data_IF_635608947960
#
_entry.id   IF_635608947960
#
_cell.length_a   1.000
_cell.length_b   1.000
_cell.length_c   1.000
_cell.angle_alpha   90.00
_cell.angle_beta   90.00
_cell.angle_gamma   90.00
#
_symmetry.space_group_name_H-M   'P 1'
#
loop_
_entity.id
_entity.type
_entity.pdbx_description
1 polymer ?
#
# COMPACT_ATOMS: atom_id res chain seq x y z
N UNK A 1 -21.11 3.42 -29.87
CA UNK A 1 -20.05 3.10 -29.67
C UNK A 1 -19.56 4.11 -28.80
N UNK A 2 -19.77 4.36 -27.93
CA UNK A 2 -19.33 5.32 -26.59
C UNK A 2 -18.02 6.41 -26.55
N UNK A 3 -17.53 7.16 -27.48
CA UNK A 3 -16.64 7.76 -27.17
C UNK A 3 -16.50 8.33 -25.92
N UNK A 4 -15.20 7.68 -25.11
CA UNK A 4 -15.05 7.91 -23.88
C UNK A 4 -13.72 9.10 -23.16
N UNK A 5 -14.44 10.04 -24.27
CA UNK A 5 -13.17 11.33 -23.89
C UNK A 5 -14.02 11.88 -23.85
N UNK A 6 -12.82 12.95 -23.29
CA UNK A 6 -13.63 14.38 -22.78
C UNK A 6 -12.60 15.48 -23.49
N UNK A 7 -13.29 16.24 -24.33
CA UNK A 7 -12.39 17.40 -24.56
C UNK A 7 -12.76 18.57 -24.48
N UNK A 8 -11.86 19.27 -23.64
CA UNK A 8 -11.26 20.72 -23.14
C UNK A 8 -10.72 21.54 -24.00
N UNK A 9 -11.26 22.90 -23.94
CA UNK A 9 -10.22 24.22 -24.35
C UNK A 9 -10.35 25.16 -22.95
N UNK A 10 -9.25 25.23 -22.62
CA UNK A 10 -8.76 26.39 -21.45
C UNK A 10 -7.97 27.67 -21.77
N UNK A 11 -8.19 28.56 -21.25
CA UNK A 11 -7.12 29.89 -21.54
C UNK A 11 -6.34 29.11 -23.17
N UNK A 12 -7.16 28.98 -24.56
CA UNK A 12 -6.25 28.36 -25.91
C UNK A 12 -5.58 27.20 -26.09
N UNK A 13 -5.50 26.62 -24.54
CA UNK A 13 -5.07 24.87 -24.97
C UNK A 13 -5.87 23.98 -24.99
N UNK A 14 -5.39 22.78 -25.82
CA UNK A 14 -6.65 22.03 -26.30
C UNK A 14 -6.10 20.75 -25.34
N UNK A 15 -7.23 20.12 -24.61
CA UNK A 15 -7.01 18.67 -23.43
C UNK A 15 -7.55 18.20 -23.91
N UNK A 16 -7.27 16.45 -24.28
CA UNK A 16 -8.63 15.52 -24.72
C UNK A 16 -8.12 14.71 -23.21
N UNK A 17 -9.09 14.29 -22.45
CA UNK A 17 -9.23 13.72 -21.54
C UNK A 17 -9.33 12.11 -22.08
N UNK A 18 -8.82 11.26 -21.89
CA UNK A 18 -8.93 9.69 -22.28
C UNK A 18 -9.12 8.59 -21.05
N UNK A 19 -10.38 8.20 -21.27
CA UNK A 19 -11.18 7.74 -19.65
C UNK A 19 -11.15 6.51 -20.44
N UNK A 20 -10.01 5.33 -19.48
CA UNK A 20 -9.82 4.14 -20.08
C UNK A 20 -10.22 3.60 -18.32
N UNK A 21 -10.83 2.65 -19.28
CA UNK A 21 -11.44 1.00 -17.96
C UNK A 21 -10.14 0.17 -18.12
N UNK A 22 -9.37 0.36 -16.93
CA UNK A 22 -8.48 -0.57 -16.31
C UNK A 22 -8.77 -1.85 -16.62
N UNK A 23 -7.96 -2.82 -17.53
CA UNK A 23 -8.17 -4.21 -18.02
C UNK A 23 -9.21 -4.19 -19.22
N UNK A 24 -9.23 -3.15 -20.33
CA UNK A 24 -10.02 -3.65 -21.09
C UNK A 24 -9.12 -3.33 -22.94
N UNK A 25 -9.08 -4.57 -23.48
CA UNK A 25 -8.30 -4.32 -24.62
C UNK A 25 -9.23 -3.59 -25.79
N UNK A 26 -10.17 -2.98 -25.49
CA UNK A 26 -11.19 -1.81 -26.10
C UNK A 26 -10.89 -0.49 -25.63
N UNK A 27 -10.12 -0.55 -24.44
CA UNK A 27 -9.33 0.82 -23.97
C UNK A 27 -8.60 1.28 -24.34
N UNK A 28 -7.22 -0.08 -24.54
CA UNK A 28 -5.86 -0.15 -25.63
C UNK A 28 -6.08 0.21 -26.77
N UNK A 29 -7.09 -0.33 -27.70
CA UNK A 29 -7.74 0.53 -29.21
C UNK A 29 -7.84 1.98 -29.22
N UNK A 30 -8.74 2.15 -28.28
CA UNK A 30 -8.98 3.57 -27.97
C UNK A 30 -8.09 4.71 -27.91
N UNK A 31 -7.36 4.32 -26.78
CA UNK A 31 -6.05 5.16 -26.42
C UNK A 31 -5.34 5.12 -27.86
N UNK A 32 -4.79 4.04 -28.52
CA UNK A 32 -3.97 4.17 -30.10
C UNK A 32 -4.72 4.81 -30.84
N UNK A 33 -5.84 4.31 -31.50
CA UNK A 33 -6.64 5.23 -32.30
C UNK A 33 -6.65 6.93 -32.07
N UNK A 34 -6.81 7.13 -30.92
CA UNK A 34 -6.99 8.85 -30.54
C UNK A 34 -5.66 9.55 -30.80
N UNK A 35 -4.52 9.34 -29.74
CA UNK A 35 -3.27 9.23 -30.57
C UNK A 35 -2.73 9.42 -31.40
N UNK A 36 -2.95 8.20 -32.31
CA UNK A 36 -2.75 8.45 -33.50
C UNK A 36 -3.17 9.50 -34.66
N UNK A 37 -4.83 9.60 -34.38
CA UNK A 37 -5.67 10.45 -35.44
C UNK A 37 -5.69 11.62 -34.89
N UNK A 38 -5.36 12.06 -33.74
CA UNK A 38 -5.23 13.22 -32.87
C UNK A 38 -3.67 13.99 -33.46
N UNK A 39 -2.93 13.18 -33.23
CA UNK A 39 -1.24 13.50 -33.45
C UNK A 39 -1.03 14.50 -32.12
N UNK A 40 -1.79 14.72 -30.81
CA UNK A 40 -1.27 15.41 -30.01
C UNK A 40 0.33 15.83 -29.90
N UNK A 41 0.95 17.40 -29.46
CA UNK A 41 1.77 17.44 -29.02
C UNK A 41 2.58 17.17 -28.23
N UNK A 42 2.05 16.65 -27.20
CA UNK A 42 2.20 15.60 -25.72
C UNK A 42 1.25 14.44 -25.50
N UNK A 43 1.46 13.42 -25.22
CA UNK A 43 0.63 12.61 -24.01
C UNK A 43 1.06 12.51 -22.69
N UNK A 44 0.09 12.87 -21.62
CA UNK A 44 -0.05 12.55 -20.18
C UNK A 44 -0.06 11.54 -19.94
N UNK A 45 -0.22 10.51 -19.15
CA UNK A 45 -0.12 9.50 -18.82
C UNK A 45 -0.45 9.16 -17.10
N UNK A 46 -1.36 8.52 -16.45
CA UNK A 46 -1.49 8.23 -15.42
C UNK A 46 -0.51 7.29 -15.05
N UNK A 47 0.36 7.22 -14.37
CA UNK A 47 1.47 6.48 -14.17
C UNK A 47 2.93 7.59 -13.39
N UNK A 48 3.10 6.84 -12.31
CA UNK A 48 4.30 7.42 -11.40
C UNK A 48 5.82 6.66 -12.34
N UNK A 49 6.57 7.22 -11.68
CA UNK A 49 8.10 7.03 -11.75
C UNK A 49 8.34 5.59 -11.85
N UNK A 50 7.73 4.96 -10.75
CA UNK A 50 7.94 3.21 -9.71
C UNK A 50 7.17 2.85 -10.83
N UNK A 51 6.24 2.90 -10.97
CA UNK A 51 4.80 2.09 -12.00
C UNK A 51 5.83 2.06 -13.41
N UNK A 52 6.04 3.21 -13.98
CA UNK A 52 6.76 3.03 -15.42
C UNK A 52 8.06 2.11 -15.09
N UNK A 53 8.72 2.35 -14.80
CA UNK A 53 9.88 0.99 -14.15
C UNK A 53 9.65 -0.32 -14.00
N UNK A 54 8.99 -0.46 -13.38
CA UNK A 54 8.11 -1.85 -13.15
C UNK A 54 7.40 -2.17 -13.89
N UNK A 55 6.61 -1.40 -15.25
CA UNK A 55 6.07 -1.76 -16.76
C UNK A 55 7.51 -1.96 -17.82
N UNK A 56 8.09 -0.81 -17.40
CA UNK A 56 8.78 -0.92 -19.30
C UNK A 56 10.00 -1.44 -18.91
N UNK A 57 10.51 -1.87 -17.44
CA UNK A 57 11.98 -2.58 -17.34
C UNK A 57 11.24 -4.54 -16.63
N UNK A 58 11.73 -5.02 -17.28
CA UNK A 58 12.02 -6.18 -16.87
C UNK A 58 13.54 -6.38 -16.20
N UNK A 59 12.65 -6.10 -14.44
CA UNK A 59 13.55 -6.50 -13.48
C UNK A 59 14.58 -5.78 -12.48
N UNK A 60 14.75 -5.23 -11.68
CA UNK A 60 15.64 -5.38 -10.77
C UNK A 60 15.20 -5.57 -9.19
N UNK A 61 14.40 -6.57 -8.94
CA UNK A 61 14.56 -7.34 -7.63
C UNK A 61 16.12 -7.66 -7.18
N UNK A 62 16.56 -7.96 -8.07
CA UNK A 62 18.29 -8.61 -7.49
C UNK A 62 19.24 -8.02 -6.50
N UNK A 63 18.63 -6.46 -6.51
CA UNK A 63 18.74 -5.73 -5.46
C UNK A 63 18.42 -5.57 -3.94
N UNK A 64 17.41 -6.60 -3.84
CA UNK A 64 16.76 -6.18 -2.33
C UNK A 64 18.39 -6.77 -1.14
N UNK A 65 18.24 -5.68 -0.66
CA UNK A 65 18.59 -5.95 0.30
C UNK A 65 17.63 -6.07 1.71
N UNK A 66 17.24 -7.10 1.96
CA UNK A 66 16.24 -8.06 2.65
C UNK A 66 16.76 -7.86 4.42
N UNK A 67 17.42 -7.10 4.48
CA UNK A 67 18.54 -7.27 5.97
C UNK A 67 18.50 -6.22 6.08
N UNK A 68 18.53 -5.22 5.10
CA UNK A 68 18.83 -3.55 5.39
C UNK A 68 17.47 -3.51 5.72
N UNK A 69 16.41 -3.82 4.92
CA UNK A 69 14.43 -3.58 5.39
C UNK A 69 14.32 -3.68 6.65
N UNK A 70 15.22 -5.04 7.10
CA UNK A 70 14.60 -5.14 8.60
C UNK A 70 15.36 -4.36 9.42
N UNK A 71 16.66 -4.21 9.38
CA UNK A 71 17.57 -3.60 10.29
C UNK A 71 16.74 -1.81 10.21
N UNK A 72 16.38 -1.24 8.77
CA UNK A 72 15.52 -0.27 9.15
C UNK A 72 13.93 -0.17 9.43
N UNK A 73 13.41 -1.02 10.28
CA UNK A 73 11.86 -1.69 10.22
C UNK A 73 11.30 -1.71 9.13
N UNK A 74 11.37 -1.41 7.90
CA UNK A 74 10.46 -1.32 6.60
C UNK A 74 10.16 -3.10 6.42
N UNK A 75 10.33 -3.93 7.12
CA UNK A 75 9.42 -5.11 7.32
C UNK A 75 7.58 -5.03 6.67
N UNK A 76 6.99 -4.43 7.50
CA UNK A 76 5.60 -4.57 7.18
C UNK A 76 5.74 -3.63 5.83
N UNK A 77 6.17 -2.41 5.65
CA UNK A 77 6.10 -1.74 4.43
C UNK A 77 6.67 -2.77 2.72
N UNK A 78 7.44 -3.37 3.33
CA UNK A 78 7.79 -4.52 2.05
C UNK A 78 6.84 -6.19 2.02
N UNK A 79 6.34 -6.28 3.10
CA UNK A 79 4.71 -7.07 3.33
C UNK A 79 3.34 -6.09 2.35
N UNK A 80 3.18 -4.74 2.98
CA UNK A 80 2.24 -4.27 1.99
C UNK A 80 2.83 -4.01 0.90
N UNK A 81 3.59 -4.34 0.32
CA UNK A 81 4.31 -3.60 -1.49
C UNK A 81 4.13 -4.86 -2.03
N UNK A 82 4.57 -6.04 -1.52
CA UNK A 82 4.18 -7.53 -1.76
C UNK A 82 2.66 -8.27 -2.15
N UNK A 83 1.96 -7.95 -1.07
CA UNK A 83 0.66 -8.25 -1.03
C UNK A 83 -0.16 -7.23 -1.98
N UNK A 84 0.21 -6.15 -2.18
CA UNK A 84 -0.56 -5.29 -3.03
C UNK A 84 -0.66 -5.73 -4.54
N UNK A 85 1.25 -5.60 -4.69
CA UNK A 85 1.64 -5.89 -6.30
C UNK A 85 0.80 -7.64 -6.69
N UNK A 86 1.20 -8.20 -5.54
CA UNK A 86 0.24 -9.53 -5.69
C UNK A 86 -1.56 -9.46 -5.89
N UNK A 87 -2.02 -9.00 -5.45
CA UNK A 87 -3.72 -8.68 -5.73
C UNK A 87 -3.33 -7.97 -7.32
N UNK A 88 -2.58 -7.16 -7.24
CA UNK A 88 -2.64 -6.32 -8.74
C UNK A 88 -2.30 -7.77 -10.10
N UNK A 89 -1.18 -8.22 -9.40
CA UNK A 89 -1.07 -9.49 -10.87
C UNK A 89 -2.11 -10.35 -10.74
N UNK A 90 -3.20 -10.31 -9.41
CA UNK A 90 -4.04 -11.77 -9.99
C UNK A 90 -4.98 -11.21 -10.08
N UNK A 91 -5.87 -9.69 -10.27
CA UNK A 91 -6.73 -9.44 -10.74
C UNK A 91 -6.31 -9.12 -12.66
N UNK A 92 -5.32 -8.88 -13.03
CA UNK A 92 -4.41 -8.79 -14.23
C UNK A 92 -4.63 -10.12 -15.19
N UNK A 93 -4.16 -11.07 -14.40
CA UNK A 93 -4.15 -12.58 -15.14
C UNK A 93 -6.00 -12.80 -15.29
N UNK A 94 -6.75 -13.17 -14.97
CA UNK A 94 -8.12 -13.03 -15.14
C UNK A 94 -8.48 -13.16 -16.37
N UNK A 95 -8.41 -11.93 -17.08
CA UNK A 95 -8.85 -10.84 -18.39
C UNK A 95 -7.62 -11.27 -19.40
N UNK A 96 -6.44 -11.63 -19.49
CA UNK A 96 -5.58 -11.31 -20.74
C UNK A 96 -4.93 -9.55 -20.89
N UNK A 97 -5.29 -8.98 -19.78
CA UNK A 97 -4.71 -7.69 -19.89
C UNK A 97 -4.54 -6.98 -18.77
N UNK A 98 -3.19 -6.72 -18.36
CA UNK A 98 -2.78 -6.31 -17.23
C UNK A 98 -2.73 -4.95 -16.68
N UNK A 99 -3.42 -4.48 -15.51
CA UNK A 99 -3.19 -3.32 -15.20
C UNK A 99 -2.32 -2.26 -15.69
N UNK A 100 -2.67 -1.12 -16.11
CA UNK A 100 -1.56 0.09 -16.47
C UNK A 100 -0.96 -0.80 -18.36
N UNK A 101 -1.83 -1.82 -19.29
CA UNK A 101 -1.20 -2.06 -20.08
C UNK A 101 -2.30 -0.79 -21.32
N UNK A 102 -3.15 -0.11 -20.61
CA UNK A 102 -3.01 1.45 -21.39
C UNK A 102 -2.54 2.32 -21.45
N UNK A 103 -1.90 2.46 -20.01
CA UNK A 103 -0.98 3.48 -19.91
C UNK A 103 0.23 3.46 -20.52
N UNK A 104 0.43 1.81 -20.72
CA UNK A 104 1.65 1.14 -21.61
C UNK A 104 1.82 1.52 -23.22
N UNK A 105 0.04 1.25 -23.58
CA UNK A 105 -0.04 1.42 -24.71
C UNK A 105 0.38 3.01 -25.30
N UNK A 106 -0.32 3.87 -24.61
CA UNK A 106 0.05 5.23 -24.71
C UNK A 106 1.69 5.82 -24.89
N UNK A 107 2.09 5.59 -23.74
CA UNK A 107 3.43 5.03 -24.26
C UNK A 107 4.06 4.95 -25.42
N UNK A 108 3.83 3.82 -25.79
CA UNK A 108 4.65 2.96 -27.09
C UNK A 108 4.12 3.64 -28.61
N UNK A 109 2.44 3.87 -28.23
CA UNK A 109 2.41 4.58 -29.53
C UNK A 109 2.52 6.08 -29.72
N UNK A 110 2.83 6.88 -28.88
CA UNK A 110 3.58 8.02 -28.59
C UNK A 110 5.25 8.09 -29.28
N UNK A 111 5.71 7.15 -28.26
CA UNK A 111 7.50 6.94 -28.50
C UNK A 111 7.14 6.66 -30.52
N UNK A 112 6.18 5.29 -31.16
CA UNK A 112 6.49 5.25 -32.11
C UNK A 112 5.82 6.45 -32.93
N UNK A 113 5.42 7.57 -32.74
CA UNK A 113 5.40 8.15 -33.64
C UNK A 113 6.21 9.75 -33.30
N UNK A 114 7.07 9.63 -32.78
CA UNK A 114 7.59 10.69 -31.74
C UNK A 114 7.01 11.49 -31.09
N UNK A 115 6.17 11.29 -30.34
CA UNK A 115 5.06 12.45 -29.45
C UNK A 115 5.86 12.30 -28.45
N UNK A 116 6.33 13.04 -27.55
CA UNK A 116 6.66 13.35 -26.13
C UNK A 116 5.90 12.84 -25.40
N UNK A 117 6.05 11.99 -24.40
CA UNK A 117 5.31 12.18 -23.29
C UNK A 117 5.85 12.27 -21.78
N UNK A 118 4.72 12.32 -21.04
CA UNK A 118 4.92 12.92 -19.45
C UNK A 118 4.04 11.71 -18.62
N UNK A 119 4.49 11.38 -17.32
CA UNK A 119 4.45 10.86 -16.49
C UNK A 119 3.35 12.00 -15.58
N UNK A 120 2.24 11.52 -14.97
CA UNK A 120 1.15 12.77 -14.56
C UNK A 120 0.97 12.32 -12.95
N UNK A 121 1.56 11.34 -12.58
CA UNK A 121 0.75 10.28 -11.44
C UNK A 121 1.89 10.68 -10.19
N UNK A 122 1.12 10.78 -9.16
CA UNK A 122 1.88 11.03 -7.70
C UNK A 122 2.50 9.57 -7.57
N UNK A 123 3.68 9.28 -6.70
CA UNK A 123 4.16 8.22 -6.44
C UNK A 123 3.09 7.16 -5.35
N UNK A 124 2.11 5.87 -5.93
CA UNK A 124 1.16 5.11 -5.24
C UNK A 124 1.85 5.17 -4.08
N UNK A 125 3.07 4.62 -3.19
CA UNK A 125 3.48 4.32 -1.89
C UNK A 125 3.03 6.00 -1.31
N UNK A 126 3.26 7.18 -1.52
CA UNK A 126 2.66 8.40 -1.28
C UNK A 126 1.62 8.30 -1.22
N UNK A 127 0.62 7.91 -1.71
CA UNK A 127 -0.94 8.24 -1.87
C UNK A 127 -1.50 7.42 -1.14
N UNK A 128 -1.08 5.98 -1.00
CA UNK A 128 -1.37 5.34 -0.14
C UNK A 128 -0.91 5.33 1.94
N UNK A 129 0.47 5.83 2.03
CA UNK A 129 0.71 6.43 2.73
C UNK A 129 -0.20 7.20 3.43
N UNK A 130 -0.31 8.51 2.73
CA UNK A 130 -1.56 9.68 2.66
C UNK A 130 -2.55 9.03 3.68
N UNK A 131 -3.07 7.99 2.46
CA UNK A 131 -4.44 7.57 2.78
C UNK A 131 -4.28 7.15 3.95
N UNK A 132 -3.58 6.26 4.48
CA UNK A 132 -3.63 6.12 5.85
C UNK A 132 -3.17 6.74 6.83
N UNK A 133 -2.46 7.73 6.83
CA UNK A 133 -1.98 8.78 7.96
C UNK A 133 -3.41 9.58 7.81
N UNK A 134 -4.01 10.29 7.25
CA UNK A 134 -5.59 10.84 6.97
C UNK A 134 -5.79 9.80 7.76
N UNK A 135 -6.22 8.64 8.03
CA UNK A 135 -7.68 7.88 8.32
C UNK A 135 -7.76 7.82 9.61
N UNK A 136 -8.58 8.08 10.73
CA UNK A 136 -9.00 8.07 12.36
C UNK A 136 -8.97 6.29 12.30
N UNK A 137 -8.66 6.48 13.99
CA UNK A 137 -8.76 4.74 14.37
C UNK A 137 -10.05 4.42 13.69
N UNK A 138 -10.84 4.81 13.96
CA UNK A 138 -12.57 4.47 13.31
C UNK A 138 -12.21 4.20 12.11
N UNK A 139 -11.89 4.66 11.60
CA UNK A 139 -11.85 4.54 9.74
C UNK A 139 -10.85 3.13 9.54
N UNK A 140 -9.90 3.21 10.10
CA UNK A 140 -8.96 2.11 10.32
C UNK A 140 -9.62 0.53 10.86
N UNK A 141 -10.68 0.32 12.15
CA UNK A 141 -11.12 -0.17 11.99
C UNK A 141 -11.75 -0.69 11.35
N UNK A 142 -12.88 -0.01 10.67
CA UNK A 142 -13.59 -0.23 9.45
C UNK A 142 -13.16 -1.12 8.19
N UNK A 143 -11.76 -0.73 7.82
CA UNK A 143 -11.48 -0.78 6.75
C UNK A 143 -10.70 -2.53 7.49
N UNK A 144 -10.10 -2.61 8.51
CA UNK A 144 -9.61 -4.15 9.14
C UNK A 144 -11.03 -5.12 9.37
N UNK A 145 -12.28 -4.28 9.34
CA UNK A 145 -13.45 -5.05 9.63
C UNK A 145 -13.99 -5.40 8.02
N UNK A 146 -14.29 -4.59 6.98
CA UNK A 146 -14.66 -4.68 5.55
C UNK A 146 -13.01 -6.22 4.70
N UNK A 147 -12.25 -5.74 5.22
CA UNK A 147 -11.22 -6.80 4.68
C UNK A 147 -11.33 -7.80 5.23
N UNK A 148 -11.17 -8.45 6.84
CA UNK A 148 -11.78 -9.67 7.34
C UNK A 148 -12.84 -10.21 6.42
N UNK A 149 -14.41 -9.16 6.76
CA UNK A 149 -15.20 -9.73 5.66
C UNK A 149 -15.38 -9.97 4.61
N UNK A 150 -14.68 -9.17 3.61
CA UNK A 150 -14.47 -9.83 1.98
C UNK A 150 -13.42 -11.68 2.13
N UNK A 151 -11.97 -11.53 3.10
CA UNK A 151 -11.58 -12.72 3.54
C UNK A 151 -12.45 -13.67 3.55
N UNK A 152 -13.37 -13.79 4.36
CA UNK A 152 -14.40 -14.58 4.85
C UNK A 152 -15.46 -14.90 3.95
N UNK A 153 -15.33 -14.19 3.18
CA UNK A 153 -16.54 -13.74 2.22
C UNK A 153 -16.25 -15.00 0.68
N UNK A 154 -17.03 -16.35 0.23
CA UNK A 154 -16.13 -16.91 -0.44
C UNK A 154 -17.45 -16.72 -2.14
N UNK A 155 -18.42 -15.63 -2.00
CA UNK A 155 -19.04 -15.12 -2.69
C UNK A 155 -18.12 -14.75 -4.01
N UNK A 156 -18.38 -15.95 -5.44
CA UNK A 156 -18.13 -15.66 -6.74
C UNK A 156 -19.18 -14.93 -7.39
N UNK A 157 -18.75 -13.80 -7.52
CA UNK A 157 -19.49 -12.44 -8.10
C UNK A 157 -19.89 -13.26 -9.35
N UNK A 158 -21.60 -13.10 -10.04
CA UNK A 158 -21.94 -14.13 -11.40
C UNK A 158 -21.65 -12.81 -12.48
N UNK A 159 -21.58 -13.75 -13.40
CA UNK A 159 -21.30 -12.57 -14.96
C UNK A 159 -22.00 -11.50 -14.94
N UNK A 160 -23.60 -12.00 -14.39
CA UNK A 160 -24.68 -11.03 -14.73
C UNK A 160 -24.37 -9.55 -13.72
N UNK A 161 -23.98 -9.64 -12.29
CA UNK A 161 -22.94 -8.61 -11.53
C UNK A 161 -22.36 -8.12 -12.10
N UNK A 162 -21.24 -8.63 -12.60
CA UNK A 162 -19.81 -8.01 -13.82
C UNK A 162 -20.45 -7.33 -14.28
N UNK A 163 -21.30 -7.70 -15.19
CA UNK A 163 -21.69 -6.86 -16.53
C UNK A 163 -22.61 -5.71 -15.81
N UNK A 164 -23.23 -5.66 -15.03
CA UNK A 164 -24.05 -4.84 -14.48
C UNK A 164 -23.40 -3.37 -13.37
N UNK A 165 -21.98 -4.25 -12.96
CA UNK A 165 -20.84 -3.38 -12.33
C UNK A 165 -20.34 -2.58 -13.55
N UNK A 166 -20.78 -2.93 -14.62
CA UNK A 166 -20.25 -1.70 -15.81
C UNK A 166 -20.72 -0.56 -15.72
N UNK A 167 -22.14 -0.50 -15.75
CA UNK A 167 -22.71 0.79 -15.90
C UNK A 167 -22.33 1.78 -14.76
N UNK A 168 -22.02 2.80 -16.03
CA UNK A 168 -21.25 4.06 -15.10
C UNK A 168 -22.07 4.28 -14.06
N UNK A 169 -23.97 4.37 -14.30
CA UNK A 169 -24.63 4.65 -12.69
C UNK A 169 -24.74 4.03 -12.08
N UNK A 170 -23.63 2.23 -11.66
CA UNK A 170 -24.06 1.93 -10.92
C UNK A 170 -22.24 1.89 -9.91
N UNK A 171 -21.78 1.99 -10.86
CA UNK A 171 -19.80 2.67 -10.31
C UNK A 171 -20.30 3.62 -9.30
N UNK A 172 -20.95 4.66 -9.92
CA UNK A 172 -21.05 6.30 -9.54
C UNK A 172 -21.92 5.70 -8.21
N UNK A 173 -22.85 5.18 -7.61
CA UNK A 173 -23.36 4.69 -6.84
C UNK A 173 -22.90 3.99 -5.56
N UNK A 174 -21.97 2.75 -6.06
CA UNK A 174 -20.94 2.15 -5.25
C UNK A 174 -19.87 2.89 -4.68
N UNK A 175 -18.78 3.81 -5.87
CA UNK A 175 -18.39 5.11 -5.01
C UNK A 175 -19.02 6.17 -4.00
N UNK A 176 -20.42 6.18 -4.60
CA UNK A 176 -20.72 7.50 -3.07
C UNK A 176 -21.27 6.71 -2.29
N UNK A 177 -21.96 5.84 -1.90
CA UNK A 177 -21.72 4.50 -0.65
C UNK A 177 -19.93 4.23 0.09
N UNK A 178 -18.84 4.47 -0.76
CA UNK A 178 -17.63 3.94 -0.42
C UNK A 178 -17.31 5.66 0.09
N UNK A 179 -17.60 6.63 -0.61
CA UNK A 179 -17.50 7.88 -0.34
C UNK A 179 -18.10 8.51 1.56
N UNK A 180 -18.93 8.07 1.51
CA UNK A 180 -19.92 7.75 2.81
C UNK A 180 -19.10 7.37 3.44
N UNK A 181 -18.92 5.70 3.49
CA UNK A 181 -18.71 4.94 4.71
C UNK A 181 -16.66 5.16 4.99
N UNK A 182 -16.15 5.72 4.26
CA UNK A 182 -14.85 6.09 4.40
C UNK A 182 -14.38 7.06 3.17
N UNK A 183 -14.87 8.53 4.13
CA UNK A 183 -14.48 10.15 3.46
C UNK A 183 -12.88 10.09 3.31
N UNK A 184 -12.46 10.06 4.52
CA UNK A 184 -10.90 10.39 4.49
C UNK A 184 -10.18 9.27 3.13
N UNK A 185 -10.75 8.05 2.83
CA UNK A 185 -10.21 7.35 1.95
C UNK A 185 -10.44 7.93 0.05
N UNK A 186 -11.52 8.35 0.54
CA UNK A 186 -11.77 9.10 -1.03
C UNK A 186 -11.09 10.39 -1.07
N UNK A 187 -11.26 11.09 -0.16
CA UNK A 187 -10.77 12.54 -0.48
C UNK A 187 -8.74 12.24 -0.55
N UNK A 188 -8.23 10.98 -0.27
CA UNK A 188 -6.93 11.16 -0.18
C UNK A 188 -6.26 10.05 -1.55
N UNK A 189 -7.39 8.88 -1.94
CA UNK A 189 -7.19 8.18 -2.88
C UNK A 189 -8.02 9.00 -4.23
N UNK A 190 -8.51 9.55 -4.31
CA UNK A 190 -9.43 10.10 -5.48
C UNK A 190 -9.17 11.93 -5.49
N UNK A 191 -10.14 12.26 -4.87
CA UNK A 191 -9.95 13.69 -4.91
C UNK A 191 -8.69 14.71 -4.60
N UNK A 192 -7.52 14.19 -3.84
CA UNK A 192 -6.51 14.42 -4.21
C UNK A 192 -5.61 13.76 -5.13
N UNK A 193 -5.93 12.65 -5.84
CA UNK A 193 -5.40 12.31 -6.72
C UNK A 193 -5.80 13.08 -8.29
N UNK A 194 -6.95 13.24 -8.56
CA UNK A 194 -7.70 14.26 -9.10
C UNK A 194 -7.52 15.58 -9.19
N UNK A 195 -6.49 16.35 -8.52
CA UNK A 195 -6.54 17.54 -8.21
C UNK A 195 -4.19 17.10 -8.93
N UNK A 196 -3.72 16.45 -8.28
CA UNK A 196 -2.63 15.76 -8.82
C UNK A 196 -2.40 15.79 -10.23
N UNK A 197 -3.19 14.72 -10.90
CA UNK A 197 -3.08 14.57 -12.24
C UNK A 197 -3.62 16.27 -13.27
N UNK A 198 -4.57 16.74 -12.55
CA UNK A 198 -4.85 17.78 -13.15
C UNK A 198 -3.81 18.67 -12.65
N UNK A 199 -2.82 18.87 -11.81
CA UNK A 199 -2.17 20.09 -11.88
C UNK A 199 -0.61 19.77 -13.48
N UNK A 200 -0.79 18.17 -12.97
CA UNK A 200 0.44 17.70 -14.27
C UNK A 200 0.12 17.97 -15.53
N UNK A 201 -1.27 17.73 -15.93
CA UNK A 201 -1.16 18.24 -17.24
C UNK A 201 -1.63 19.50 -17.67
N UNK A 202 -1.99 20.58 -16.73
CA UNK A 202 -1.73 21.77 -16.63
C UNK A 202 -0.54 22.25 -16.82
N UNK A 203 0.58 21.93 -16.30
CA UNK A 203 1.85 22.26 -16.45
C UNK A 203 2.35 21.57 -17.68
N UNK A 204 1.98 20.06 -17.96
CA UNK A 204 2.62 19.91 -19.28
C UNK A 204 1.67 20.82 -21.06
N UNK A 205 0.57 20.91 -20.43
CA UNK A 205 0.21 21.82 -21.64
C UNK A 205 0.85 23.36 -21.72
N UNK A 206 1.02 24.07 -20.41
CA UNK A 206 1.78 25.21 -20.55
C UNK A 206 3.10 24.85 -20.42
N UNK A 207 3.64 24.06 -20.67
CA UNK A 207 5.25 24.20 -20.70
C UNK A 207 5.83 24.53 -22.14
N UNK A 208 5.12 24.35 -23.04
CA UNK A 208 5.53 24.95 -24.71
C UNK A 208 4.84 26.69 -24.50
N UNK A 209 5.50 27.76 -24.78
CA UNK A 209 4.50 28.81 -25.14
C UNK A 209 3.40 28.83 -26.57
N UNK A 210 3.91 27.45 -27.43
CA UNK A 210 2.54 27.21 -28.38
C UNK A 210 1.60 27.10 -27.70
N UNK A 211 0.53 28.64 -28.33
CA UNK A 211 -1.17 28.85 -27.90
C UNK A 211 -1.84 27.43 -28.43
N UNK A 212 -1.29 26.55 -29.47
CA UNK A 212 -2.40 25.61 -30.63
C UNK A 212 -1.98 24.12 -30.20
N UNK A 213 -1.37 23.99 -28.41
CA UNK A 213 -0.83 22.49 -28.66
C UNK A 213 -1.95 21.62 -27.96
N UNK A 214 -2.28 20.86 -28.58
CA UNK A 214 -2.94 20.10 -28.03
C UNK A 214 -2.73 18.91 -27.42
N UNK A 215 -2.60 18.63 -25.68
CA UNK A 215 -2.22 17.71 -25.38
C UNK A 215 -3.60 16.14 -25.12
N UNK A 216 -3.05 15.13 -24.94
CA UNK A 216 -4.11 14.16 -24.73
C UNK A 216 -3.08 13.28 -23.55
N UNK A 217 -4.13 13.03 -22.29
CA UNK A 217 -4.28 12.70 -21.36
C UNK A 217 -5.12 11.40 -20.92
N UNK A 218 -4.21 10.12 -20.67
CA UNK A 218 -4.99 8.30 -20.88
C UNK A 218 -4.47 8.69 -19.29
N UNK A 219 -6.01 8.70 -18.97
CA UNK A 219 -6.26 8.51 -17.41
C UNK A 219 -7.33 7.30 -17.24
N UNK A 220 -7.43 7.01 -15.81
CA UNK A 220 -8.33 5.64 -15.39
C UNK A 220 -10.25 6.79 -15.27
N UNK A 221 -10.93 6.11 -15.97
CA UNK A 221 -12.11 6.37 -16.44
C UNK A 221 -13.01 7.76 -14.94
N UNK A 222 -12.88 6.96 -13.81
CA UNK A 222 -13.19 7.11 -12.70
C UNK A 222 -12.46 8.92 -12.00
N UNK A 223 -11.47 8.83 -13.02
CA UNK A 223 -10.66 10.43 -12.59
C UNK A 223 -11.26 11.01 -13.70
N UNK A 224 -11.73 11.40 -14.50
CA UNK A 224 -11.79 11.90 -16.06
C UNK A 224 -12.79 13.32 -15.42
N UNK A 225 -13.80 13.32 -14.86
CA UNK A 225 -14.47 13.82 -14.30
C UNK A 225 -13.69 15.20 -12.94
N UNK A 226 -13.54 14.56 -12.30
CA UNK A 226 -12.61 14.99 -11.23
C UNK A 226 -11.15 16.15 -11.60
N UNK A 227 -10.34 15.52 -12.52
CA UNK A 227 -9.52 16.09 -13.46
C UNK A 227 -10.11 17.50 -13.91
N UNK A 228 -10.62 16.97 -14.65
CA UNK A 228 -11.90 18.45 -15.59
C UNK A 228 -12.27 19.36 -14.70
N UNK A 229 -13.15 19.14 -13.50
CA UNK A 229 -13.24 19.97 -12.58
C UNK A 229 -11.94 20.80 -11.91
N UNK A 230 -10.73 20.25 -11.33
CA UNK A 230 -9.37 21.23 -11.02
C UNK A 230 -9.20 21.32 -12.04
N UNK A 231 -8.69 21.09 -13.62
CA UNK A 231 -8.43 22.15 -14.73
C UNK A 231 -9.00 23.47 -14.93
N UNK A 232 -10.40 23.20 -14.91
CA UNK A 232 -11.09 24.39 -14.61
C UNK A 232 -11.13 25.06 -13.95
N UNK A 233 -10.94 24.89 -12.67
CA UNK A 233 -10.41 25.65 -11.27
C UNK A 233 -9.40 26.47 -11.62
N UNK A 234 -8.23 25.21 -11.96
CA UNK A 234 -6.70 26.24 -12.21
C UNK A 234 -6.44 27.62 -13.42
N UNK A 235 -7.55 26.76 -14.46
CA UNK A 235 -7.57 27.93 -15.46
C UNK A 235 -8.43 28.59 -15.30
N UNK A 236 -9.34 29.19 -14.02
CA UNK A 236 -10.12 29.83 -14.17
C UNK A 236 -8.71 30.88 -12.88
N UNK A 237 -7.90 30.24 -12.10
CA UNK A 237 -7.17 31.00 -10.98
C UNK A 237 -7.65 30.81 -9.58
N UNK A 238 -8.60 29.93 -9.56
CA UNK A 238 -9.36 29.65 -8.07
C UNK A 238 -8.65 28.41 -7.46
N UNK A 239 -7.82 27.89 -8.42
CA UNK A 239 -6.89 26.70 -7.73
C UNK A 239 -5.29 26.81 -8.13
N UNK A 240 -4.48 26.62 -7.34
CA UNK A 240 -2.97 26.47 -7.57
C UNK A 240 -2.87 25.19 -8.58
N UNK A 241 -1.62 25.49 -9.54
CA UNK A 241 -1.15 24.52 -10.20
C UNK A 241 0.35 23.46 -8.95
N UNK A 242 0.71 24.32 -8.02
CA UNK A 242 1.32 23.87 -7.14
C UNK A 242 0.67 22.80 -6.18
N UNK A 243 1.57 21.30 -6.16
CA UNK A 243 1.09 20.32 -5.47
C UNK A 243 1.69 19.82 -5.16
N UNK A 244 2.74 20.28 -4.82
CA UNK A 244 3.83 20.07 -3.63
C UNK A 244 3.37 19.46 -2.29
N UNK A 245 2.50 20.28 -1.81
CA UNK A 245 2.10 19.38 -0.26
C UNK A 245 1.50 18.18 -0.57
N UNK A 246 0.84 17.68 -1.81
CA UNK A 246 0.45 16.41 -1.87
C UNK A 246 1.87 15.76 -2.04
N UNK A 247 2.81 15.90 -2.48
CA UNK A 247 3.88 14.69 -2.07
C UNK A 247 4.51 14.48 -0.71
N UNK A 248 4.10 15.65 0.02
CA UNK A 248 4.24 15.33 1.73
C UNK A 248 3.64 14.19 2.44
N UNK A 249 4.53 13.44 3.21
CA UNK A 249 3.13 11.91 3.88
C UNK A 249 2.84 13.01 5.32
N UNK A 250 1.35 13.48 5.92
CA UNK A 250 1.08 13.94 7.09
C UNK A 250 1.99 13.33 8.36
N UNK A 251 2.75 14.22 9.23
CA UNK A 251 3.67 13.85 10.23
C UNK A 251 2.27 12.64 11.36
N UNK A 252 2.60 11.30 12.01
CA UNK A 252 2.06 10.62 12.81
C UNK A 252 1.66 11.61 13.89
N UNK A 253 0.25 11.77 14.70
CA UNK A 253 -0.10 12.55 15.38
C UNK A 253 0.59 12.35 16.45
N UNK A 254 0.83 13.14 17.73
CA UNK A 254 1.68 12.93 18.95
C UNK A 254 1.49 11.79 19.85
N UNK A 255 -0.09 11.71 19.97
CA UNK A 255 -0.84 10.65 21.01
C UNK A 255 -0.22 8.93 19.93
N UNK A 256 -0.09 8.87 18.51
CA UNK A 256 0.39 7.94 18.24
C UNK A 256 1.63 7.67 18.94
N UNK A 257 3.22 8.25 18.68
CA UNK A 257 3.80 8.44 19.28
C UNK A 257 4.04 7.52 20.95
N UNK A 258 3.12 8.16 21.66
CA UNK A 258 2.84 8.18 23.09
C UNK A 258 2.56 7.19 23.08
N UNK A 259 1.69 6.55 22.27
CA UNK A 259 0.88 5.44 22.64
C UNK A 259 1.60 3.88 21.89
N UNK A 260 2.78 4.05 21.75
CA UNK A 260 3.61 2.96 22.13
C UNK A 260 4.74 2.73 22.93
N UNK A 261 4.47 3.55 23.94
CA UNK A 261 4.88 4.09 25.07
C UNK A 261 4.26 3.16 26.27
N UNK A 262 2.67 2.98 26.04
CA UNK A 262 1.72 2.21 27.16
C UNK A 262 2.18 1.42 27.51
N UNK A 263 2.31 0.10 26.79
CA UNK A 263 2.56 -1.39 27.30
C UNK A 263 4.14 -0.97 28.01
N UNK A 264 4.89 -0.79 27.43
CA UNK A 264 6.21 -0.39 28.36
C UNK A 264 5.97 0.10 29.99
N UNK A 265 5.56 1.32 29.93
CA UNK A 265 4.98 1.86 31.26
C UNK A 265 4.21 1.30 32.08
N UNK A 266 3.10 0.58 31.51
CA UNK A 266 2.59 -0.51 32.58
C UNK A 266 3.10 -1.81 32.69
N UNK A 267 4.17 -2.43 31.84
CA UNK A 267 4.48 -3.78 32.65
C UNK A 267 5.49 -2.94 33.51
N UNK A 268 6.01 -2.24 33.88
CA UNK A 268 7.06 -1.39 34.30
C UNK A 268 6.57 -0.67 35.69
N UNK A 269 4.86 -0.75 35.25
CA UNK A 269 4.63 -0.02 36.49
C UNK A 269 3.63 -1.22 37.44
N UNK A 270 3.11 -2.37 36.62
CA UNK A 270 3.07 -3.38 37.16
C UNK A 270 3.77 -3.96 37.77
N UNK A 271 5.14 -3.97 37.62
CA UNK A 271 6.62 -4.93 38.03
C UNK A 271 6.88 -4.36 39.13
N UNK A 272 6.88 -2.91 39.27
CA UNK A 272 7.28 -1.98 40.61
C UNK A 272 6.42 -2.23 41.60
N UNK A 273 5.05 -1.83 41.40
CA UNK A 273 4.03 -2.33 42.43
C UNK A 273 4.21 -3.49 42.63
N UNK A 274 3.89 -4.52 42.09
CA UNK A 274 4.34 -6.04 43.01
C UNK A 274 5.45 -5.93 43.96
N UNK A 275 6.80 -5.18 43.38
CA UNK A 275 8.04 -5.11 44.50
C UNK A 275 7.79 -4.32 45.88
N UNK A 276 6.96 -3.06 45.52
CA UNK A 276 6.66 -2.58 46.32
C UNK A 276 5.49 -3.24 47.63
N UNK A 277 4.42 -4.06 47.03
CA UNK A 277 3.32 -4.14 47.74
C UNK A 277 3.77 -5.88 48.63
N UNK A 278 4.22 -6.46 47.49
CA UNK A 278 4.50 -8.08 47.30
C UNK A 278 5.69 -8.68 47.67
N UNK A 279 6.63 -7.95 47.68
CA UNK A 279 8.53 -8.40 47.60
C UNK A 279 8.88 -8.89 46.40
N UNK A 280 9.96 -9.52 46.98
CA UNK A 280 10.61 -9.97 46.00
C UNK A 280 10.26 -11.64 45.20
N UNK A 281 10.02 -12.12 46.06
CA UNK A 281 8.67 -13.63 45.28
C UNK A 281 7.92 -13.49 43.96
N UNK A 282 6.83 -13.04 44.42
CA UNK A 282 5.77 -12.49 43.46
C UNK A 282 6.17 -11.28 42.68
N UNK A 283 7.10 -10.63 42.73
CA UNK A 283 7.96 -9.74 41.52
C UNK A 283 8.54 -10.76 40.66
N UNK A 284 8.71 -11.51 41.11
CA UNK A 284 9.85 -12.61 40.24
C UNK A 284 9.11 -13.17 39.21
N UNK A 285 8.05 -13.51 39.99
CA UNK A 285 7.04 -14.34 39.47
C UNK A 285 6.24 -14.06 38.53
N UNK A 286 5.52 -12.36 38.77
CA UNK A 286 4.96 -11.46 37.44
C UNK A 286 6.33 -11.45 36.18
N UNK A 287 7.36 -11.27 36.70
CA UNK A 287 8.73 -11.19 35.31
C UNK A 287 8.86 -12.53 34.98
N UNK A 288 8.85 -13.83 35.43
CA UNK A 288 8.48 -15.29 34.77
C UNK A 288 7.49 -15.14 34.05
N UNK A 289 6.48 -15.07 34.22
CA UNK A 289 5.04 -15.27 33.33
C UNK A 289 5.13 -14.68 32.92
N UNK A 290 5.27 -13.08 32.59
CA UNK A 290 5.54 -12.00 31.68
C UNK A 290 6.25 -12.51 30.45
N UNK A 291 7.58 -13.45 30.82
CA UNK A 291 8.63 -13.48 29.83
C UNK A 291 7.66 -14.62 29.03
N UNK A 292 7.24 -15.56 29.53
CA UNK A 292 6.61 -17.06 29.26
C UNK A 292 5.61 -16.43 28.43
N UNK A 293 5.24 -16.01 28.61
CA UNK A 293 3.48 -15.31 27.75
C UNK A 293 4.15 -14.98 26.80
N UNK A 294 5.31 -13.55 26.76
CA UNK A 294 5.44 -12.85 25.44
C UNK A 294 6.45 -13.76 24.85
N UNK A 295 7.92 -14.11 25.15
CA UNK A 295 8.57 -14.65 25.01
C UNK A 295 8.06 -16.31 23.79
N UNK A 296 6.59 -17.06 24.70
CA UNK A 296 6.45 -18.04 23.90
C UNK A 296 5.74 -17.98 22.96
N UNK A 297 5.15 -17.37 22.85
CA UNK A 297 3.76 -17.05 22.14
C UNK A 297 4.68 -16.29 20.62
N UNK A 298 5.70 -15.31 20.73
CA UNK A 298 6.45 -15.10 19.37
C UNK A 298 6.85 -15.86 19.00
N UNK A 299 7.76 -17.06 19.76
CA UNK A 299 8.18 -18.19 19.40
C UNK A 299 7.49 -19.17 18.75
N UNK A 300 6.51 -19.08 19.24
CA UNK A 300 5.69 -20.32 18.65
C UNK A 300 5.03 -19.78 17.01
N UNK A 301 4.96 -18.16 16.76
CA UNK A 301 4.41 -17.69 15.58
C UNK A 301 5.66 -17.73 14.60
N UNK A 302 7.42 -17.65 15.04
CA UNK A 302 8.39 -18.47 14.30
C UNK A 302 8.42 -19.40 14.18
N UNK A 303 7.96 -20.47 15.09
CA UNK A 303 7.62 -22.15 15.00
C UNK A 303 6.70 -22.31 13.66
N UNK A 304 5.43 -21.79 13.83
CA UNK A 304 4.46 -21.52 12.64
C UNK A 304 5.08 -21.30 11.59
N UNK A 305 5.79 -20.78 11.04
CA UNK A 305 6.38 -20.25 9.67
C UNK A 305 7.71 -20.80 9.38
N UNK A 306 7.51 -22.05 10.11
CA UNK A 306 8.59 -23.07 9.73
C UNK A 306 9.73 -22.04 9.61
N UNK A 307 10.36 -20.93 11.24
CA UNK A 307 11.55 -20.41 11.23
C UNK A 307 12.81 -21.43 11.49
N UNK A 308 14.24 -20.78 11.33
CA UNK A 308 15.67 -21.78 11.68
C UNK A 308 15.49 -21.34 13.35
N UNK A 309 15.63 -22.41 13.86
CA UNK A 309 16.02 -22.81 15.42
C UNK A 309 16.64 -21.94 16.12
N UNK A 310 17.57 -21.07 15.77
CA UNK A 310 17.88 -20.04 16.36
C UNK A 310 16.91 -18.41 16.15
N UNK A 311 15.85 -18.21 15.08
CA UNK A 311 15.29 -17.33 14.94
C UNK A 311 14.10 -17.44 16.27
N UNK A 312 13.59 -18.74 16.24
CA UNK A 312 12.78 -19.37 17.26
C UNK A 312 13.37 -19.09 18.89
N UNK A 313 14.49 -19.52 19.22
CA UNK A 313 15.32 -18.79 20.44
C UNK A 313 15.47 -17.43 20.64
N UNK A 314 15.61 -16.50 19.41
CA UNK A 314 15.74 -15.21 19.30
C UNK A 314 14.77 -14.56 19.78
N UNK A 315 13.20 -15.08 19.03
CA UNK A 315 12.05 -14.58 19.13
C UNK A 315 11.49 -15.38 20.68
N UNK A 316 12.05 -15.68 21.19
CA UNK A 316 11.74 -15.81 22.84
C UNK A 316 12.58 -15.33 23.46
N UNK A 317 13.75 -14.98 23.38
CA UNK A 317 14.53 -14.12 24.41
C UNK A 317 14.10 -13.09 24.14
N UNK A 318 13.96 -12.67 22.91
CA UNK A 318 14.02 -10.80 22.34
C UNK A 318 12.54 -10.69 22.18
N UNK A 319 11.40 -11.30 22.63
CA UNK A 319 10.11 -10.47 22.93
C UNK A 319 9.76 -9.51 24.08
N UNK A 320 10.88 -10.26 25.29
CA UNK A 320 10.48 -9.06 26.76
C UNK A 320 11.29 -7.81 26.04
N UNK A 321 12.29 -7.94 25.41
CA UNK A 321 13.55 -7.20 25.31
C UNK A 321 12.51 -5.80 24.44
N UNK A 322 12.40 -6.43 23.20
CA UNK A 322 11.42 -6.00 22.41
C UNK A 322 9.77 -4.97 23.19
N UNK A 323 9.21 -5.54 23.77
CA UNK A 323 8.12 -5.12 24.18
C UNK A 323 8.40 -3.98 25.34
N UNK A 324 9.45 -3.57 25.82
CA UNK A 324 10.23 -2.85 26.78
C UNK A 324 10.31 -1.77 25.54
N UNK A 325 10.71 -1.83 24.42
CA UNK A 325 10.99 -0.81 23.45
C UNK A 325 10.48 -1.00 22.42
N UNK A 326 9.87 0.54 21.90
CA UNK A 326 8.77 0.90 21.32
C UNK A 326 9.17 0.63 19.66
N UNK A 327 10.63 1.17 19.62
CA UNK A 327 11.34 1.16 18.32
C UNK A 327 11.72 -0.19 17.90
N UNK A 328 11.91 -1.16 18.93
CA UNK A 328 12.61 -2.51 18.00
C UNK A 328 11.79 -3.82 18.44
N UNK A 329 10.83 -4.11 16.98
CA UNK A 329 9.79 -5.15 17.28
C UNK A 329 10.40 -6.96 17.53
N UNK A 330 9.54 -7.49 18.04
CA UNK A 330 10.40 -9.01 17.79
C UNK A 330 10.68 -9.68 16.72
N UNK A 331 9.90 -9.29 15.78
CA UNK A 331 9.69 -9.74 14.27
C UNK A 331 11.21 -9.30 13.66
N UNK A 332 11.74 -8.08 14.21
CA UNK A 332 12.54 -7.35 13.34
C UNK A 332 14.30 -8.24 13.41
N UNK A 333 14.08 -8.48 14.75
CA UNK A 333 15.18 -9.72 15.60
C UNK A 333 14.50 -11.44 14.88
N UNK A 334 13.97 -11.48 14.68
CA UNK A 334 13.65 -12.29 14.69
C UNK A 334 13.81 -12.97 12.46
N UNK A 335 13.28 -11.87 12.27
CA UNK A 335 13.53 -11.89 10.87
C UNK A 335 14.74 -11.82 10.12
N UNK A 336 15.95 -10.44 11.23
CA UNK A 336 17.11 -10.59 11.52
C UNK A 336 17.72 -11.74 11.00
N UNK A 337 17.86 -12.70 12.18
CA UNK A 337 18.33 -13.84 12.56
C UNK A 337 17.88 -14.72 11.50
N UNK A 338 16.67 -14.80 11.07
CA UNK A 338 16.17 -15.86 10.03
C UNK A 338 17.26 -15.28 8.61
N UNK A 339 17.09 -14.04 8.11
CA UNK A 339 17.68 -13.89 7.37
C UNK A 339 19.50 -14.14 6.91
N UNK A 340 19.84 -14.11 8.80
CA UNK A 340 21.69 -14.11 8.52
C UNK A 340 21.71 -15.89 8.82
N UNK A 341 20.87 -16.65 8.76
CA UNK A 341 21.12 -17.86 8.97
C UNK A 341 20.25 -18.56 7.57
N UNK A 342 19.09 -18.26 7.49
CA UNK A 342 19.12 -18.40 5.81
C UNK A 342 18.95 -17.45 5.05
N UNK A 343 20.36 -16.79 4.26
CA UNK A 343 20.31 -15.66 3.29
C UNK A 343 19.57 -16.25 2.43
N UNK A 344 18.81 -15.12 1.81
CA UNK A 344 18.27 -15.07 0.42
C UNK A 344 19.18 -15.06 -0.64
N UNK A 345 18.56 -16.27 -1.92
CA UNK A 345 19.50 -16.24 -3.17
C UNK A 345 18.73 -15.17 -4.12
N UNK A 346 19.50 -15.20 -4.95
CA UNK A 346 18.77 -13.99 -6.85
C UNK A 346 17.62 -14.93 -6.88
N UNK A 347 17.80 -16.28 -7.08
CA UNK A 347 16.69 -16.78 -7.47
C UNK A 347 15.59 -16.31 -6.53
N UNK A 348 15.43 -16.72 -4.94
CA UNK A 348 14.32 -16.03 -4.27
C UNK A 348 13.55 -14.63 -4.55
N UNK A 349 14.61 -13.72 -5.25
CA UNK A 349 13.81 -12.45 -5.27
C UNK A 349 13.47 -12.34 -7.11
N UNK A 350 13.51 -13.19 -8.11
CA UNK A 350 13.38 -13.60 -9.06
C UNK A 350 11.92 -13.77 -8.92
N UNK A 351 11.21 -15.35 -7.92
CA UNK A 351 10.66 -15.70 -7.87
C UNK A 351 9.30 -15.15 -7.29
N UNK A 352 9.68 -14.52 -6.52
CA UNK A 352 8.81 -13.74 -5.34
C UNK A 352 7.50 -13.46 -5.16
N UNK A 353 7.25 -12.87 -6.58
CA UNK A 353 6.16 -12.64 -6.30
C UNK A 353 4.89 -13.37 -7.28
N UNK A 354 5.88 -14.69 -7.71
CA UNK A 354 4.88 -16.20 -7.80
C UNK A 354 4.88 -16.74 -6.66
N UNK A 355 5.94 -17.14 -5.94
CA UNK A 355 5.76 -17.58 -4.56
C UNK A 355 4.65 -16.99 -3.81
N UNK A 356 4.75 -15.81 -3.44
CA UNK A 356 3.87 -15.03 -2.55
C UNK A 356 2.35 -15.47 -3.07
N UNK A 357 2.11 -15.87 -4.40
CA UNK A 357 0.75 -15.91 -5.09
C UNK A 357 0.39 -17.78 -4.44
N UNK A 358 0.74 -18.59 -3.51
CA UNK A 358 0.73 -19.63 -2.94
C UNK A 358 0.91 -19.80 -1.76
N UNK A 359 0.49 -20.70 -0.82
CA UNK A 359 0.60 -20.66 0.84
C UNK A 359 2.17 -21.60 0.63
N UNK A 360 2.29 -22.30 -0.01
CA UNK A 360 3.47 -23.75 -0.46
C UNK A 360 4.83 -22.65 -0.99
N UNK A 361 4.21 -21.91 -1.82
CA UNK A 361 5.26 -20.63 -2.26
C UNK A 361 6.05 -19.93 -1.18
N UNK A 362 5.10 -19.27 -0.43
CA UNK A 362 5.15 -18.41 0.99
C UNK A 362 6.26 -19.01 1.90
N UNK A 363 5.67 -20.25 2.04
CA UNK A 363 6.76 -21.04 3.12
C UNK A 363 8.50 -21.56 2.48
N UNK A 364 8.35 -21.81 0.59
CA UNK A 364 9.26 -22.19 0.30
C UNK A 364 10.65 -21.24 0.05
N UNK A 365 9.95 -20.09 -0.57
CA UNK A 365 11.21 -18.95 -0.88
C UNK A 365 11.21 -18.16 0.48
N UNK A 366 12.79 -18.31 0.32
CA UNK A 366 13.75 -17.72 1.70
C UNK A 366 12.90 -15.93 2.11
N UNK A 367 12.93 -15.00 1.02
CA UNK A 367 12.43 -14.22 1.54
C UNK A 367 10.93 -13.98 2.40
N UNK A 368 10.22 -14.39 1.48
CA UNK A 368 8.86 -14.71 1.70
C UNK A 368 8.69 -15.15 3.39
N UNK A 369 9.44 -16.34 3.27
CA UNK A 369 9.65 -17.00 5.02
C UNK A 369 10.47 -15.79 5.84
N UNK A 370 11.50 -15.29 5.45
CA UNK A 370 11.63 -14.58 6.35
C UNK A 370 10.91 -12.78 6.88
N UNK A 371 10.26 -12.52 5.84
CA UNK A 371 9.04 -11.63 6.17
C UNK A 371 7.52 -12.53 7.04
N UNK A 372 7.75 -13.62 6.70
CA UNK A 372 6.30 -14.37 7.10
C UNK A 372 6.76 -14.87 9.21
N UNK A 373 8.17 -15.11 9.41
CA UNK A 373 8.53 -14.91 10.36
C UNK A 373 8.66 -13.54 11.17
N UNK A 374 9.20 -12.82 10.25
CA UNK A 374 8.49 -11.22 11.05
C UNK A 374 7.73 -10.99 11.51
N UNK A 375 6.43 -11.36 10.65
CA UNK A 375 5.38 -11.19 10.46
C UNK A 375 4.67 -11.98 12.28
N UNK A 376 4.59 -13.22 11.92
CA UNK A 376 4.13 -14.27 12.89
C UNK A 376 5.04 -13.73 14.51
N UNK A 377 5.89 -13.61 14.65
CA UNK A 377 6.56 -13.20 15.15
C UNK A 377 6.46 -12.21 16.38
N UNK A 378 5.95 -10.97 15.33
CA UNK A 378 5.58 -9.80 15.63
C UNK A 378 3.79 -9.84 16.59
N UNK A 379 3.20 -10.30 15.46
CA UNK A 379 2.00 -11.25 16.09
C UNK A 379 1.79 -11.83 17.45
N UNK A 380 2.27 -12.42 17.11
CA UNK A 380 2.61 -13.45 18.62
C UNK A 380 3.19 -12.90 19.84
N UNK A 381 4.26 -11.78 19.86
CA UNK A 381 4.46 -10.73 20.97
C UNK A 381 3.56 -10.25 21.22
N UNK A 382 2.61 -9.34 20.48
CA UNK A 382 1.67 -8.54 20.86
C UNK A 382 0.37 -8.81 20.83
N UNK A 383 -0.16 -10.60 21.13
CA UNK A 383 -1.01 -11.13 21.31
C UNK A 383 0.04 -11.49 23.28
N UNK A 384 0.61 -12.18 23.44
CA UNK A 384 1.95 -12.00 24.38
C UNK A 384 1.34 -11.26 25.43
N UNK A 385 1.98 -9.44 24.85
CA UNK A 385 1.60 -8.80 25.56
C UNK A 385 0.13 -8.48 26.09
N UNK A 386 -0.75 -8.71 25.69
CA UNK A 386 -2.15 -8.40 25.88
C UNK A 386 -2.41 -9.40 26.56
N UNK A 387 -2.07 -11.04 26.99
CA UNK A 387 -2.16 -11.56 27.62
C UNK A 387 -1.69 -11.40 29.32
N UNK A 388 -0.48 -10.96 28.87
CA UNK A 388 0.73 -11.28 29.93
C UNK A 388 0.06 -10.23 30.73
N UNK A 389 -0.51 -9.03 30.89
CA UNK A 389 -0.89 -7.43 31.27
C UNK A 389 -1.72 -8.18 32.63
N UNK A 390 -3.03 -8.88 31.90
CA UNK A 390 -4.56 -9.35 33.43
C UNK A 390 -3.25 -10.84 33.72
N UNK A 391 -2.80 -11.83 33.18
CA UNK A 391 -2.09 -12.51 33.76
C UNK A 391 -1.05 -12.27 34.87
N UNK A 392 -0.27 -11.14 35.03
CA UNK A 392 0.69 -10.49 35.89
C UNK A 392 -0.42 -9.51 37.35
N UNK A 393 -1.28 -8.71 36.63
CA UNK A 393 -2.34 -8.18 37.41
C UNK A 393 -2.77 -8.57 38.28
N UNK A 394 -3.29 -10.22 38.15
CA UNK A 394 -4.11 -10.75 38.64
C UNK A 394 -3.50 -11.67 39.49
N UNK A 395 -2.62 -11.39 39.86
CA UNK A 395 -1.31 -12.42 40.85
C UNK A 395 -1.12 -10.59 42.11
N UNK A 396 -1.11 -9.77 41.82
CA UNK A 396 -1.59 -8.34 42.85
C UNK A 396 -3.08 -8.44 43.54
N UNK A 397 -3.54 -9.58 42.82
CA UNK A 397 -5.00 -9.21 43.49
C UNK A 397 -5.28 -10.37 44.60
N UNK A 398 -4.51 -11.43 44.37
CA UNK A 398 -4.86 -12.63 45.48
C UNK A 398 -3.49 -12.45 46.42
#
# INVERSE_FOLDING_TARGET
MNDNSLRITLNGKKIILIGTAHISKGSIEEVNRIITDEKPGKVCVELDQGRYTSISQKESWEKLDVSKIFKEGKGFLLIANLVLSGFQRRMGSELGVKPGDEMKAAIETSAALGIPFRLCDREVQTTLRRAWARCGLWSKCKLLASLLASAFSTEKLKPEEIENLKKQNELDGMMGELSDYLPEVKETLIDERDQYLAAKIWIAANEDDSTDQTVAAVVGAGHSQGIKSHLEKIAAGEESSDVSQLDIIPPPRTASKLAGWIIPIVIVALIAVGFFRAGTALTLEMILRWVLWNGSLAAAGCLISLGHPLAILASFLGAPVSSLNPFIGIGMISGLVQVAFCKPRVSDTQTLFEDISSLKGIYRNRISRALLVFFLSSLGGAIGNFISIPAIAGLLIK
#
